data_IF_074426797972
#
_entry.id   IF_074426797972
#
_cell.length_a   1.000
_cell.length_b   1.000
_cell.length_c   1.000
_cell.angle_alpha   90.00
_cell.angle_beta   90.00
_cell.angle_gamma   90.00
#
_symmetry.space_group_name_H-M   'P 1'
#
loop_
_entity.id
_entity.type
_entity.pdbx_description
1 polymer ?
#
# COMPACT_ATOMS: atom_id res chain seq x y z
N UNK A 1 -0.92 -10.37 -9.49
CA UNK A 1 -2.50 -10.48 -8.76
C UNK A 1 -2.23 -10.47 -6.96
N UNK A 2 -3.48 -10.13 -6.32
CA UNK A 2 -2.91 -9.64 -4.60
C UNK A 2 -2.00 -10.21 -3.81
N UNK A 3 -1.68 -11.92 -4.79
CA UNK A 3 -0.10 -12.52 -4.01
C UNK A 3 1.04 -12.24 -4.53
N UNK A 4 0.94 -11.01 -5.48
CA UNK A 4 2.58 -10.84 -6.11
C UNK A 4 3.66 -10.20 -4.43
N UNK A 5 4.85 -10.64 -4.50
CA UNK A 5 5.58 -9.79 -3.43
C UNK A 5 5.68 -8.31 -3.69
N UNK A 6 5.20 -7.89 -4.62
CA UNK A 6 5.77 -6.45 -4.51
C UNK A 6 3.87 -5.55 -3.98
N UNK A 7 3.17 -6.56 -3.78
CA UNK A 7 1.68 -6.60 -3.46
C UNK A 7 1.88 -6.17 -1.94
N UNK A 8 2.12 -7.70 -1.11
CA UNK A 8 2.47 -7.53 0.09
C UNK A 8 3.62 -6.45 0.38
N UNK A 9 4.65 -6.29 -0.14
CA UNK A 9 5.50 -5.22 0.15
C UNK A 9 5.09 -3.75 0.47
N UNK A 10 4.38 -3.42 -0.34
CA UNK A 10 3.57 -2.36 -0.24
C UNK A 10 2.38 -2.22 0.72
N UNK A 11 1.78 -2.76 0.89
CA UNK A 11 0.57 -3.50 2.13
C UNK A 11 1.27 -3.17 3.64
N UNK A 12 2.82 -3.88 3.47
CA UNK A 12 3.17 -4.23 4.51
C UNK A 12 4.04 -2.79 5.25
N UNK A 13 5.00 -2.28 4.07
CA UNK A 13 4.89 -0.97 3.79
C UNK A 13 4.12 0.07 4.75
N UNK A 14 2.90 0.63 4.20
CA UNK A 14 1.66 1.40 4.48
C UNK A 14 1.36 0.86 5.66
N UNK A 15 1.30 -0.59 6.05
CA UNK A 15 0.88 -0.78 7.76
C UNK A 15 2.26 -0.14 8.89
N UNK A 16 3.32 -0.26 8.19
CA UNK A 16 4.27 0.32 8.76
C UNK A 16 4.66 1.51 9.47
N UNK A 17 4.33 2.34 8.64
CA UNK A 17 4.93 3.58 8.01
C UNK A 17 3.26 4.68 8.72
N UNK A 18 2.66 3.93 8.08
CA UNK A 18 0.73 4.64 8.01
C UNK A 18 0.78 5.51 7.26
N UNK A 19 1.01 6.77 7.08
CA UNK A 19 0.75 8.04 5.94
C UNK A 19 2.20 8.15 5.08
N UNK A 20 1.82 8.07 3.91
CA UNK A 20 3.00 7.55 2.90
C UNK A 20 2.57 8.61 1.91
N UNK A 21 3.23 9.45 1.61
CA UNK A 21 3.25 10.31 0.16
C UNK A 21 3.80 9.34 -1.21
N UNK A 22 3.45 9.74 -2.31
CA UNK A 22 4.21 8.84 -3.30
C UNK A 22 5.49 9.00 -3.76
N UNK A 23 5.84 9.98 -3.40
CA UNK A 23 7.86 10.47 -3.08
C UNK A 23 8.63 9.77 -2.18
N UNK A 24 7.76 9.20 -1.69
CA UNK A 24 8.34 8.83 -0.31
C UNK A 24 8.51 7.49 0.20
N UNK A 25 7.71 6.45 -0.98
CA UNK A 25 7.85 5.16 -0.98
C UNK A 25 9.14 4.74 -1.07
N UNK A 26 10.10 4.30 -0.10
CA UNK A 26 11.19 3.45 -0.78
C UNK A 26 10.77 2.10 -0.43
N UNK A 27 11.08 1.64 -1.77
CA UNK A 27 10.75 0.18 -1.76
C UNK A 27 11.42 -0.28 -2.81
N UNK A 28 12.21 -1.48 -2.70
CA UNK A 28 12.52 -1.89 -4.42
C UNK A 28 11.81 -2.44 -5.40
N UNK A 29 10.88 -1.67 -5.96
CA UNK A 29 10.33 -1.82 -6.93
C UNK A 29 9.98 -0.66 -7.96
N UNK A 30 10.22 -0.94 -9.57
CA UNK A 30 10.20 0.09 -10.34
C UNK A 30 8.91 1.03 -10.18
N UNK A 31 9.08 2.49 -10.29
CA UNK A 31 8.19 3.27 -10.44
C UNK A 31 6.54 2.78 -11.38
N UNK A 32 6.70 2.44 -12.27
CA UNK A 32 5.80 1.52 -13.58
C UNK A 32 5.13 0.57 -12.77
N UNK A 33 5.35 -0.11 -11.95
CA UNK A 33 5.34 -1.34 -10.97
C UNK A 33 4.33 -0.95 -9.91
N UNK A 34 5.01 0.04 -9.26
CA UNK A 34 4.28 0.93 -7.73
C UNK A 34 3.25 1.31 -8.40
N UNK A 35 2.95 2.18 -9.60
CA UNK A 35 1.66 2.80 -10.08
C UNK A 35 0.65 1.96 -10.35
N UNK A 36 1.20 0.92 -10.87
CA UNK A 36 0.44 -0.32 -11.06
C UNK A 36 -0.40 -0.83 -10.25
N UNK A 37 0.59 -1.19 -8.97
CA UNK A 37 -0.08 -1.56 -7.98
C UNK A 37 -1.13 -0.96 -7.15
N UNK A 38 -0.72 0.09 -6.94
CA UNK A 38 -1.46 1.48 -6.12
C UNK A 38 -2.64 1.63 -6.66
N UNK A 39 -2.78 1.34 -7.98
CA UNK A 39 -3.99 1.65 -8.67
C UNK A 39 -5.09 0.80 -8.49
N UNK A 40 -4.36 -0.85 -7.99
CA UNK A 40 -5.39 -2.16 -8.66
C UNK A 40 -5.63 -2.24 -6.86
N UNK A 41 -5.28 -1.34 -5.68
CA UNK A 41 -4.92 -1.92 -4.55
C UNK A 41 -6.52 -0.78 -4.18
N UNK A 42 -6.21 0.51 -4.58
CA UNK A 42 -7.48 1.55 -4.53
C UNK A 42 -8.36 0.95 -5.09
N UNK A 43 -8.66 0.70 -6.06
CA UNK A 43 -9.54 -0.27 -6.72
C UNK A 43 -10.30 -1.54 -6.26
N UNK A 44 -9.64 -2.29 -5.28
CA UNK A 44 -9.87 -3.09 -4.33
C UNK A 44 -10.35 -2.95 -3.17
N UNK A 45 -10.18 -1.08 -2.67
CA UNK A 45 -10.41 -0.74 -1.32
C UNK A 45 -9.52 -0.95 -0.23
N UNK A 46 -8.02 -1.78 -0.57
CA UNK A 46 -7.12 -2.12 0.18
C UNK A 46 -6.23 -1.17 1.06
N UNK A 47 -6.55 0.09 -0.24
CA UNK A 47 -5.41 1.57 0.25
C UNK A 47 -6.37 2.63 -0.05
N UNK A 48 -6.54 3.55 0.41
CA UNK A 48 -6.82 4.60 0.70
C UNK A 48 -5.69 5.72 0.01
N UNK A 49 -6.45 7.02 -0.88
CA UNK A 49 -5.95 7.96 -1.20
C UNK A 49 -6.51 9.36 -0.48
N UNK A 50 -5.90 9.69 0.19
CA UNK A 50 -6.25 10.96 0.98
C UNK A 50 -5.33 12.11 0.49
N UNK A 51 -6.30 12.88 0.34
CA UNK A 51 -5.59 14.39 0.41
C UNK A 51 -6.19 15.77 1.53
N UNK A 52 -5.04 16.93 1.97
CA UNK A 52 -5.51 17.73 3.00
C UNK A 52 -5.33 18.39 2.04
N UNK A 53 -5.99 19.62 1.98
CA UNK A 53 -5.91 21.21 1.77
C UNK A 53 -4.89 22.33 2.30
N UNK A 54 -4.77 21.87 3.93
CA UNK A 54 -4.50 22.96 4.90
C UNK A 54 -3.01 22.34 5.39
N UNK A 55 -2.62 23.60 6.08
CA UNK A 55 -2.10 24.64 5.36
C UNK A 55 -0.93 24.51 4.19
N UNK A 56 -1.06 22.88 3.59
CA UNK A 56 -0.58 23.00 2.09
C UNK A 56 -1.31 21.80 1.84
N UNK A 57 -1.52 21.51 0.30
CA UNK A 57 -1.52 20.62 -0.17
C UNK A 57 -0.96 19.49 0.15
N UNK A 58 -1.22 18.04 0.72
CA UNK A 58 -0.89 17.14 0.94
C UNK A 58 -1.75 15.48 0.29
N UNK A 59 -0.78 15.25 -0.19
CA UNK A 59 -1.55 13.52 -0.73
C UNK A 59 -0.71 12.65 0.04
N UNK A 60 -1.26 11.32 0.21
CA UNK A 60 -0.79 10.46 0.83
C UNK A 60 -1.89 9.48 0.52
N UNK A 61 -1.09 7.91 1.13
CA UNK A 61 -1.59 7.01 1.00
C UNK A 61 -1.72 6.26 1.98
N UNK A 62 -3.15 5.49 2.53
CA UNK A 62 -2.91 4.77 4.00
C UNK A 62 -3.50 3.45 3.81
N UNK A 63 -3.17 2.14 4.73
CA UNK A 63 -3.60 0.99 4.42
C UNK A 63 -4.82 0.98 5.15
N UNK A 64 -6.24 0.38 4.18
CA UNK A 64 -7.46 0.65 5.53
C UNK A 64 -7.57 -0.75 5.68
N UNK A 65 -8.93 -0.69 7.06
CA UNK A 65 -9.10 -1.91 7.55
C UNK A 65 -9.04 -3.20 7.24
N UNK A 66 -9.84 -2.94 5.61
CA UNK A 66 -9.90 -3.95 5.02
C UNK A 66 -8.48 -4.92 4.10
N UNK A 67 -7.56 -3.81 4.18
CA UNK A 67 -6.16 -3.83 3.42
C UNK A 67 -5.24 -4.52 4.49
N UNK A 68 -5.70 -4.10 6.32
CA UNK A 68 -5.12 -4.63 7.13
C UNK A 68 -5.30 -6.00 7.36
N UNK A 69 -6.64 -6.54 7.33
CA UNK A 69 -7.07 -7.90 7.08
C UNK A 69 -6.87 -8.76 6.10
N UNK A 70 -6.88 -8.07 4.58
CA UNK A 70 -6.67 -8.93 3.56
C UNK A 70 -4.96 -9.22 3.92
N UNK A 71 -3.84 -8.19 4.18
CA UNK A 71 -2.44 -8.49 4.50
C UNK A 71 -2.25 -9.65 5.66
N UNK A 72 -3.22 -9.48 6.85
CA UNK A 72 -3.29 -10.58 7.74
C UNK A 72 -3.50 -12.00 6.91
N UNK A 73 -4.29 -12.57 5.98
CA UNK A 73 -5.01 -13.39 5.46
C UNK A 73 -3.75 -13.93 4.77
N UNK A 74 -2.95 -12.84 4.10
CA UNK A 74 -1.97 -13.19 3.29
C UNK A 74 -0.17 -13.90 4.03
N UNK A 75 -0.53 -13.08 5.57
CA UNK A 75 0.72 -13.46 5.82
C UNK A 75 0.27 -14.88 6.64
N UNK A 76 -0.64 -15.07 6.99
CA UNK A 76 -1.28 -16.34 8.01
C UNK A 76 -1.22 -17.54 6.57
N UNK A 77 -1.43 -17.44 5.53
CA UNK A 77 -1.48 -18.28 3.95
C UNK A 77 0.29 -18.31 4.09
N UNK A 78 1.20 -17.80 4.27
CA UNK A 78 2.53 -18.12 4.53
C UNK A 78 3.08 -17.13 3.25
N UNK A 79 2.34 -16.51 2.14
CA UNK A 79 2.65 -15.89 1.05
C UNK A 79 3.94 -14.77 1.32
N UNK A 80 4.18 -14.63 2.92
CA UNK A 80 4.96 -13.35 3.53
C UNK A 80 6.62 -14.13 3.61
N UNK A 81 7.62 -13.66 2.90
CA UNK A 81 9.07 -14.68 3.73
C UNK A 81 9.08 -14.15 5.37
N UNK A 82 9.15 -15.52 5.94
CA UNK A 82 10.09 -15.44 6.69
C UNK A 82 11.62 -14.61 6.90
#
# INVERSE_FOLDING_TARGET
MLGSKDTIEILQYLRQQGEVQYTNFDLSISLPTLNTRLRKLLKFGLIEHCIAKQPKRKEWYEITERGKNVLKIMEDMGLTKK
#
